data_IF_914286635524
#
_entry.id   IF_914286635524
#
_cell.length_a   1.000
_cell.length_b   1.000
_cell.length_c   1.000
_cell.angle_alpha   90.00
_cell.angle_beta   90.00
_cell.angle_gamma   90.00
#
_symmetry.space_group_name_H-M   'P 1'
#
loop_
_entity.id
_entity.type
_entity.pdbx_description
1 polymer ?
2 non-polymer ?
3 non-polymer ?
4 non-polymer ?
5 water ?
#
# COMPACT_ATOMS: atom_id res chain seq x y z
N UNK A 1 -11.74 14.94 7.09
CA UNK A 1 -10.69 13.87 7.21
C UNK A 1 -9.31 14.49 7.11
N UNK A 2 -8.41 14.06 7.99
CA UNK A 2 -7.05 14.57 8.01
C UNK A 2 -6.17 13.76 7.06
N UNK A 3 -5.33 14.44 6.29
CA UNK A 3 -4.32 13.75 5.50
C UNK A 3 -3.12 14.65 5.24
N UNK A 4 -2.01 14.04 4.88
CA UNK A 4 -0.80 14.77 4.52
C UNK A 4 -0.53 14.57 3.03
N UNK A 5 -0.16 15.64 2.35
CA UNK A 5 0.24 15.55 0.95
C UNK A 5 1.71 15.16 0.92
N UNK A 6 2.02 14.08 0.20
CA UNK A 6 3.38 13.60 0.05
C UNK A 6 3.68 13.31 -1.42
N UNK A 7 4.96 13.34 -1.77
CA UNK A 7 5.40 12.99 -3.11
C UNK A 7 6.57 12.01 -3.04
N UNK A 8 6.57 11.03 -3.94
CA UNK A 8 7.65 10.06 -4.03
C UNK A 8 8.29 10.08 -5.41
N UNK A 9 9.61 9.93 -5.46
CA UNK A 9 10.29 9.64 -6.72
C UNK A 9 9.96 8.20 -7.12
N UNK A 10 10.32 7.82 -8.34
CA UNK A 10 10.15 6.43 -8.75
C UNK A 10 11.01 5.53 -7.87
N UNK A 11 10.46 4.40 -7.49
CA UNK A 11 11.13 3.49 -6.57
C UNK A 11 11.11 2.06 -7.09
N UNK A 12 12.08 1.28 -6.63
CA UNK A 12 12.13 -0.14 -6.91
C UNK A 12 11.62 -0.90 -5.70
N UNK A 13 10.60 -1.72 -5.93
CA UNK A 13 9.98 -2.54 -4.88
C UNK A 13 10.28 -4.01 -5.12
N UNK A 14 10.67 -4.70 -4.05
CA UNK A 14 11.01 -6.11 -4.11
C UNK A 14 10.08 -6.86 -3.18
N UNK A 15 9.41 -7.88 -3.69
CA UNK A 15 8.54 -8.69 -2.84
C UNK A 15 7.82 -9.80 -3.57
N UNK A 16 6.59 -10.08 -3.15
CA UNK A 16 5.78 -11.10 -3.80
C UNK A 16 4.39 -10.54 -4.08
N UNK A 17 3.99 -10.66 -5.34
CA UNK A 17 2.67 -10.25 -5.79
C UNK A 17 1.81 -11.48 -6.01
N UNK A 18 0.63 -11.50 -5.42
CA UNK A 18 -0.35 -12.53 -5.73
C UNK A 18 -1.53 -11.83 -6.38
N UNK A 19 -2.29 -12.59 -7.15
CA UNK A 19 -3.38 -12.04 -7.95
C UNK A 19 -4.69 -12.74 -7.60
N UNK A 20 -5.72 -11.95 -7.34
CA UNK A 20 -7.01 -12.47 -6.93
C UNK A 20 -8.09 -12.04 -7.91
N UNK A 21 -9.05 -12.93 -8.13
CA UNK A 21 -10.11 -12.73 -9.12
C UNK A 21 -10.93 -11.48 -8.83
N UNK A 22 -11.33 -11.34 -7.57
CA UNK A 22 -12.38 -10.39 -7.19
C UNK A 22 -11.86 -9.03 -6.75
N UNK A 23 -11.01 -9.03 -5.72
CA UNK A 23 -10.65 -7.81 -5.03
C UNK A 23 -11.68 -7.48 -3.96
N UNK A 24 -12.73 -8.30 -3.88
CA UNK A 24 -13.81 -8.09 -2.92
C UNK A 24 -13.54 -8.83 -1.61
N UNK A 25 -13.78 -10.14 -1.58
CA UNK A 25 -13.50 -10.94 -0.39
C UNK A 25 -12.02 -11.33 -0.35
N UNK A 26 -11.23 -10.66 -1.18
CA UNK A 26 -9.79 -10.89 -1.20
C UNK A 26 -9.17 -10.58 0.16
N UNK A 27 -9.94 -9.91 1.01
CA UNK A 27 -9.48 -9.58 2.36
C UNK A 27 -9.11 -10.86 3.11
N UNK A 28 -9.88 -11.92 2.89
CA UNK A 28 -9.59 -13.21 3.51
C UNK A 28 -8.34 -13.82 2.90
N UNK A 29 -8.19 -13.65 1.58
CA UNK A 29 -7.02 -14.14 0.88
C UNK A 29 -5.78 -13.32 1.27
N UNK A 30 -5.95 -12.01 1.42
CA UNK A 30 -4.85 -11.14 1.78
C UNK A 30 -4.33 -11.52 3.16
N UNK A 31 -5.25 -11.78 4.08
CA UNK A 31 -4.87 -12.30 5.41
C UNK A 31 -4.01 -13.54 5.29
N UNK A 32 -4.46 -14.49 4.47
CA UNK A 32 -3.74 -15.76 4.32
C UNK A 32 -2.39 -15.54 3.68
N UNK A 33 -2.33 -14.56 2.79
CA UNK A 33 -1.10 -14.21 2.09
C UNK A 33 -0.07 -13.64 3.07
N UNK A 34 -0.48 -12.70 3.92
CA UNK A 34 0.39 -12.20 4.98
C UNK A 34 0.86 -13.35 5.86
N UNK A 35 -0.07 -14.21 6.26
CA UNK A 35 0.27 -15.30 7.17
C UNK A 35 1.32 -16.21 6.52
N UNK A 36 1.15 -16.49 5.23
CA UNK A 36 2.08 -17.37 4.52
C UNK A 36 3.45 -16.71 4.36
N UNK A 37 3.48 -15.41 4.08
CA UNK A 37 4.76 -14.72 3.96
C UNK A 37 5.51 -14.70 5.30
N UNK A 38 4.79 -14.54 6.39
CA UNK A 38 5.42 -14.59 7.69
C UNK A 38 5.91 -16.00 7.95
N UNK A 39 5.02 -16.98 7.75
CA UNK A 39 5.35 -18.36 8.08
C UNK A 39 6.56 -18.89 7.29
N UNK A 40 6.66 -18.52 6.02
CA UNK A 40 7.70 -19.06 5.16
C UNK A 40 8.98 -18.24 5.22
N UNK A 41 9.02 -17.24 6.08
CA UNK A 41 10.23 -16.45 6.28
C UNK A 41 10.43 -15.35 5.24
N UNK A 42 9.42 -15.12 4.42
CA UNK A 42 9.53 -14.10 3.38
C UNK A 42 9.58 -12.69 3.96
N UNK A 43 8.77 -12.41 4.99
CA UNK A 43 8.82 -11.09 5.61
C UNK A 43 10.23 -10.82 6.16
N UNK A 44 10.79 -11.79 6.88
CA UNK A 44 12.13 -11.64 7.45
C UNK A 44 13.17 -11.38 6.36
N UNK A 45 13.07 -12.12 5.27
CA UNK A 45 14.04 -12.03 4.19
C UNK A 45 13.95 -10.66 3.49
N UNK A 46 12.72 -10.19 3.28
CA UNK A 46 12.51 -8.89 2.65
C UNK A 46 12.99 -7.76 3.56
N UNK A 47 12.79 -7.90 4.87
CA UNK A 47 13.23 -6.89 5.82
C UNK A 47 14.72 -6.62 5.65
N UNK A 48 15.51 -7.66 5.40
CA UNK A 48 16.95 -7.51 5.20
C UNK A 48 17.27 -6.55 4.05
N UNK A 49 16.36 -6.47 3.09
CA UNK A 49 16.60 -5.76 1.85
C UNK A 49 16.07 -4.33 1.87
N UNK A 50 15.35 -3.97 2.93
CA UNK A 50 14.69 -2.67 2.98
C UNK A 50 15.73 -1.56 3.06
N UNK A 51 15.80 -0.74 2.02
CA UNK A 51 16.81 0.31 1.94
C UNK A 51 16.32 1.61 2.59
N UNK A 52 15.11 1.59 3.13
CA UNK A 52 14.60 2.74 3.85
C UNK A 52 14.07 3.88 3.00
N UNK A 53 13.96 3.70 1.69
CA UNK A 53 13.33 4.72 0.85
C UNK A 53 11.94 5.00 1.38
N UNK A 54 11.26 3.92 1.76
CA UNK A 54 10.07 3.99 2.59
C UNK A 54 10.34 3.15 3.83
N UNK A 55 10.08 3.72 5.01
CA UNK A 55 10.50 3.11 6.27
C UNK A 55 9.50 2.10 6.83
N UNK A 56 9.24 1.03 6.08
CA UNK A 56 8.39 -0.05 6.56
C UNK A 56 8.13 -1.08 5.49
N UNK A 57 7.19 -1.97 5.75
CA UNK A 57 6.75 -2.95 4.76
C UNK A 57 5.49 -2.45 4.05
N UNK A 58 5.44 -2.63 2.74
CA UNK A 58 4.27 -2.22 1.95
C UNK A 58 3.33 -3.36 1.66
N UNK A 59 2.04 -3.04 1.72
CA UNK A 59 1.01 -3.88 1.15
C UNK A 59 0.35 -3.09 0.02
N UNK A 60 0.73 -3.41 -1.21
CA UNK A 60 0.26 -2.66 -2.37
C UNK A 60 -0.90 -3.36 -3.05
N UNK A 61 -1.95 -2.58 -3.30
CA UNK A 61 -3.05 -3.03 -4.14
C UNK A 61 -2.78 -2.55 -5.57
N UNK A 62 -2.60 -3.50 -6.47
CA UNK A 62 -2.25 -3.22 -7.86
C UNK A 62 -3.42 -3.61 -8.77
N UNK A 63 -3.97 -2.64 -9.53
CA UNK A 63 -5.04 -2.98 -10.48
C UNK A 63 -4.50 -3.73 -11.69
N UNK A 64 -5.18 -4.80 -12.11
CA UNK A 64 -4.78 -5.52 -13.31
C UNK A 64 -5.68 -5.09 -14.46
N UNK A 65 -5.15 -5.09 -15.68
CA UNK A 65 -5.91 -4.60 -16.82
C UNK A 65 -7.09 -5.51 -17.16
N UNK A 66 -7.07 -6.75 -16.69
CA UNK A 66 -8.18 -7.68 -16.96
C UNK A 66 -9.27 -7.60 -15.91
N UNK A 67 -9.12 -6.68 -14.96
CA UNK A 67 -10.12 -6.48 -13.92
C UNK A 67 -9.79 -7.21 -12.64
N UNK A 68 -8.78 -8.07 -12.65
CA UNK A 68 -8.34 -8.72 -11.43
C UNK A 68 -7.63 -7.71 -10.54
N UNK A 69 -7.39 -8.09 -9.30
CA UNK A 69 -6.70 -7.22 -8.34
C UNK A 69 -5.56 -7.99 -7.73
N UNK A 70 -4.38 -7.39 -7.74
CA UNK A 70 -3.22 -7.99 -7.13
C UNK A 70 -2.89 -7.28 -5.84
N UNK A 71 -2.29 -8.04 -4.94
CA UNK A 71 -1.76 -7.51 -3.70
C UNK A 71 -0.31 -7.90 -3.65
N UNK A 72 0.54 -6.93 -3.38
CA UNK A 72 1.98 -7.18 -3.28
C UNK A 72 2.53 -6.77 -1.93
N UNK A 73 3.17 -7.73 -1.26
CA UNK A 73 3.91 -7.47 -0.03
C UNK A 73 5.34 -7.22 -0.44
N UNK A 74 5.86 -6.04 -0.11
CA UNK A 74 7.13 -5.62 -0.66
C UNK A 74 7.85 -4.60 0.22
N UNK A 75 9.14 -4.43 -0.06
CA UNK A 75 9.93 -3.36 0.54
C UNK A 75 10.64 -2.61 -0.58
N UNK A 76 10.98 -1.36 -0.31
CA UNK A 76 11.81 -0.59 -1.22
C UNK A 76 13.23 -1.15 -1.12
N UNK A 77 13.80 -1.49 -2.27
CA UNK A 77 15.11 -2.12 -2.30
C UNK A 77 15.96 -1.54 -3.40
N UNK A 78 17.27 -1.76 -3.30
CA UNK A 78 18.18 -1.37 -4.37
C UNK A 78 18.06 -2.40 -5.49
N UNK A 79 17.82 -1.92 -6.70
CA UNK A 79 17.60 -2.81 -7.84
C UNK A 79 18.85 -3.64 -8.14
N UNK A 80 19.03 -4.72 -7.38
CA UNK A 80 20.24 -5.52 -7.48
C UNK A 80 20.00 -7.03 -7.36
N UNK A 81 19.54 -7.63 -8.45
CA UNK A 81 19.58 -9.08 -8.63
C UNK A 81 18.74 -9.88 -7.63
N UNK A 82 17.48 -9.52 -7.49
CA UNK A 82 16.55 -10.29 -6.66
C UNK A 82 15.39 -10.85 -7.49
N UNK A 83 15.51 -10.74 -8.81
CA UNK A 83 14.46 -11.21 -9.73
C UNK A 83 14.36 -12.73 -9.70
N UNK A 84 15.46 -13.40 -9.38
CA UNK A 84 15.52 -14.86 -9.41
C UNK A 84 14.55 -15.51 -8.43
N UNK A 85 14.12 -14.75 -7.42
CA UNK A 85 13.29 -15.29 -6.36
C UNK A 85 12.05 -14.44 -6.07
N UNK A 86 12.17 -13.14 -6.29
CA UNK A 86 11.09 -12.21 -5.95
C UNK A 86 10.55 -11.48 -7.16
N UNK A 87 9.33 -10.99 -7.01
CA UNK A 87 8.78 -10.03 -7.95
C UNK A 87 9.43 -8.69 -7.68
N UNK A 88 9.78 -7.99 -8.76
CA UNK A 88 10.36 -6.67 -8.63
C UNK A 88 9.58 -5.73 -9.55
N UNK A 89 9.03 -4.65 -8.99
CA UNK A 89 8.35 -3.67 -9.81
C UNK A 89 8.93 -2.29 -9.62
N UNK A 90 8.66 -1.42 -10.58
CA UNK A 90 8.91 -0.01 -10.43
C UNK A 90 7.61 0.66 -10.01
N UNK A 91 7.66 1.43 -8.92
CA UNK A 91 6.53 2.22 -8.48
C UNK A 91 6.73 3.62 -9.02
N UNK A 92 5.94 3.97 -10.02
CA UNK A 92 6.11 5.23 -10.74
C UNK A 92 5.88 6.42 -9.81
N UNK A 93 6.75 7.41 -9.95
CA UNK A 93 6.68 8.65 -9.19
C UNK A 93 5.26 9.20 -9.16
N UNK A 94 4.83 9.66 -7.99
CA UNK A 94 3.48 10.18 -7.82
C UNK A 94 3.34 11.03 -6.56
N UNK A 95 2.35 11.91 -6.58
CA UNK A 95 1.89 12.57 -5.37
C UNK A 95 0.83 11.71 -4.71
N UNK A 96 0.67 11.88 -3.41
CA UNK A 96 -0.25 11.05 -2.61
C UNK A 96 -1.01 11.86 -1.56
N UNK A 97 -2.25 11.44 -1.30
CA UNK A 97 -2.89 11.72 -0.02
C UNK A 97 -2.54 10.60 0.94
N UNK A 98 -1.95 10.95 2.08
CA UNK A 98 -1.49 9.96 3.05
C UNK A 98 -2.33 10.08 4.30
N UNK A 99 -3.01 8.99 4.63
CA UNK A 99 -3.89 8.93 5.79
C UNK A 99 -3.27 8.05 6.87
N UNK A 100 -3.66 8.28 8.12
CA UNK A 100 -3.21 7.44 9.23
C UNK A 100 -4.35 6.64 9.83
N UNK A 101 -4.15 5.33 9.96
CA UNK A 101 -5.06 4.49 10.73
C UNK A 101 -4.38 4.10 12.04
N UNK A 102 -4.97 4.53 13.16
CA UNK A 102 -4.40 4.23 14.47
C UNK A 102 -5.19 3.13 15.17
N UNK A 103 -4.49 2.04 15.50
CA UNK A 103 -5.07 0.94 16.24
C UNK A 103 -4.46 -0.39 15.81
N UNK A 104 -4.91 -1.46 16.46
CA UNK A 104 -4.41 -2.79 16.16
C UNK A 104 -4.75 -3.19 14.72
N UNK A 105 -3.78 -3.80 14.06
CA UNK A 105 -3.92 -4.31 12.71
C UNK A 105 -4.64 -5.66 12.81
N UNK A 106 -5.49 -6.00 11.82
CA UNK A 106 -5.88 -5.26 10.62
C UNK A 106 -7.12 -4.40 10.78
N UNK A 107 -7.83 -4.53 11.90
CA UNK A 107 -9.14 -3.91 12.04
C UNK A 107 -9.10 -2.39 11.88
N UNK A 108 -8.11 -1.74 12.46
CA UNK A 108 -8.02 -0.28 12.38
C UNK A 108 -7.74 0.15 10.95
N UNK A 109 -6.97 -0.66 10.23
CA UNK A 109 -6.65 -0.38 8.82
C UNK A 109 -7.89 -0.54 7.94
N UNK A 110 -8.61 -1.63 8.15
CA UNK A 110 -9.85 -1.88 7.41
C UNK A 110 -10.87 -0.76 7.64
N UNK A 111 -11.05 -0.37 8.89
CA UNK A 111 -11.99 0.70 9.22
C UNK A 111 -11.58 2.02 8.57
N UNK A 112 -10.29 2.33 8.62
CA UNK A 112 -9.80 3.57 8.01
C UNK A 112 -9.94 3.51 6.50
N UNK A 113 -9.69 2.34 5.92
CA UNK A 113 -9.82 2.16 4.47
C UNK A 113 -11.24 2.46 4.00
N UNK A 114 -12.22 2.04 4.81
CA UNK A 114 -13.61 2.32 4.53
C UNK A 114 -13.88 3.83 4.54
N UNK A 115 -13.32 4.52 5.53
CA UNK A 115 -13.52 5.97 5.65
C UNK A 115 -12.83 6.71 4.50
N UNK A 116 -11.61 6.29 4.19
CA UNK A 116 -10.87 6.87 3.07
C UNK A 116 -11.67 6.68 1.80
N UNK A 117 -12.17 5.47 1.61
CA UNK A 117 -12.97 5.10 0.44
C UNK A 117 -14.15 6.04 0.26
N UNK A 118 -14.87 6.29 1.35
CA UNK A 118 -16.01 7.19 1.31
C UNK A 118 -15.55 8.63 1.07
N UNK A 119 -14.40 8.99 1.64
CA UNK A 119 -13.89 10.36 1.53
C UNK A 119 -13.44 10.73 0.11
N UNK A 120 -12.65 9.86 -0.51
CA UNK A 120 -12.08 10.17 -1.81
C UNK A 120 -13.13 10.09 -2.91
N UNK A 121 -14.34 9.68 -2.54
CA UNK A 121 -15.45 9.63 -3.46
C UNK A 121 -15.73 11.03 -4.05
N UNK A 122 -15.36 12.06 -3.30
CA UNK A 122 -15.59 13.44 -3.71
C UNK A 122 -14.45 13.99 -4.56
N UNK A 123 -13.47 13.14 -4.89
CA UNK A 123 -12.27 13.57 -5.61
C UNK A 123 -12.02 12.72 -6.86
N UNK A 124 -13.07 12.47 -7.63
CA UNK A 124 -12.98 11.50 -8.72
C UNK A 124 -12.03 11.92 -9.83
N UNK A 125 -11.89 13.23 -10.05
CA UNK A 125 -10.96 13.74 -11.06
C UNK A 125 -9.51 13.76 -10.57
N UNK A 126 -9.30 13.52 -9.28
CA UNK A 126 -7.97 13.65 -8.69
C UNK A 126 -7.33 12.34 -8.28
N UNK A 127 -8.11 11.33 -7.92
CA UNK A 127 -7.52 10.03 -7.62
C UNK A 127 -7.07 9.38 -8.94
N UNK A 128 -6.29 8.31 -8.83
CA UNK A 128 -5.72 7.66 -10.01
C UNK A 128 -5.95 6.17 -9.91
N UNK A 129 -7.06 5.74 -10.51
CA UNK A 129 -7.54 4.37 -10.41
C UNK A 129 -6.60 3.32 -10.98
N UNK A 130 -5.71 3.73 -11.87
CA UNK A 130 -4.80 2.78 -12.53
C UNK A 130 -3.49 2.62 -11.79
N UNK A 131 -3.26 3.49 -10.80
CA UNK A 131 -2.01 3.50 -10.05
C UNK A 131 -2.13 2.69 -8.76
N UNK A 132 -1.04 2.05 -8.32
CA UNK A 132 -1.16 1.33 -7.05
C UNK A 132 -1.42 2.26 -5.86
N UNK A 133 -2.22 1.80 -4.89
CA UNK A 133 -2.27 2.46 -3.59
C UNK A 133 -1.75 1.46 -2.58
N UNK A 134 -1.35 1.90 -1.39
CA UNK A 134 -0.75 0.95 -0.46
C UNK A 134 -0.84 1.30 1.02
N UNK A 135 -0.75 0.23 1.79
CA UNK A 135 -0.58 0.30 3.24
C UNK A 135 0.91 0.32 3.52
N UNK A 136 1.32 1.13 4.48
CA UNK A 136 2.72 1.16 4.90
C UNK A 136 2.80 0.85 6.39
N UNK A 137 3.48 -0.24 6.73
CA UNK A 137 3.63 -0.73 8.10
C UNK A 137 5.06 -0.50 8.59
N UNK A 138 5.25 0.57 9.35
CA UNK A 138 6.57 0.90 9.87
C UNK A 138 6.83 0.08 11.14
N UNK A 139 8.02 0.22 11.71
CA UNK A 139 8.37 -0.52 12.93
C UNK A 139 7.40 -0.20 14.06
N UNK A 140 7.07 -1.23 14.84
CA UNK A 140 6.25 -1.05 16.02
C UNK A 140 5.46 -2.30 16.32
N UNK A 141 4.69 -2.25 17.39
CA UNK A 141 3.82 -3.35 17.80
C UNK A 141 2.46 -3.20 17.13
N UNK A 142 2.20 -4.01 16.11
CA UNK A 142 0.96 -3.88 15.33
C UNK A 142 -0.29 -4.32 16.11
N UNK A 143 -0.12 -4.80 17.34
CA UNK A 143 -1.26 -5.14 18.19
C UNK A 143 -1.56 -4.02 19.17
N UNK A 144 -0.69 -3.02 19.22
CA UNK A 144 -0.92 -1.88 20.10
C UNK A 144 -2.01 -0.97 19.56
N UNK A 145 -2.86 -0.47 20.44
CA UNK A 145 -3.88 0.50 20.04
C UNK A 145 -3.25 1.81 19.59
N UNK A 146 -1.97 2.01 19.88
CA UNK A 146 -1.28 3.22 19.44
C UNK A 146 -0.63 3.07 18.08
N UNK A 147 -0.61 1.85 17.54
CA UNK A 147 0.10 1.61 16.28
C UNK A 147 -0.53 2.36 15.12
N UNK A 148 0.32 2.93 14.26
CA UNK A 148 -0.15 3.70 13.11
C UNK A 148 0.27 3.04 11.81
N UNK A 149 -0.74 2.69 11.01
CA UNK A 149 -0.54 2.24 9.64
C UNK A 149 -0.80 3.45 8.75
N UNK A 150 0.06 3.69 7.76
CA UNK A 150 -0.22 4.72 6.76
C UNK A 150 -0.89 4.12 5.52
N UNK A 151 -1.84 4.88 4.96
CA UNK A 151 -2.53 4.51 3.74
C UNK A 151 -2.23 5.58 2.71
N UNK A 152 -1.59 5.16 1.61
CA UNK A 152 -1.08 6.06 0.59
C UNK A 152 -1.92 5.95 -0.68
N UNK A 153 -2.63 7.04 -1.00
CA UNK A 153 -3.54 7.12 -2.13
C UNK A 153 -3.01 8.08 -3.19
N UNK A 154 -2.69 7.56 -4.40
CA UNK A 154 -2.10 8.46 -5.40
C UNK A 154 -3.09 9.48 -5.94
N UNK A 155 -2.62 10.70 -6.16
CA UNK A 155 -3.49 11.75 -6.69
C UNK A 155 -2.79 12.57 -7.76
N UNK A 156 -3.62 13.20 -8.60
CA UNK A 156 -3.19 14.09 -9.67
C UNK A 156 -4.04 15.35 -9.68
N UNK A 157 -3.42 16.51 -9.90
CA UNK A 157 -4.16 17.76 -10.04
C UNK A 157 -4.99 18.19 -8.83
N UNK A 158 -4.61 17.71 -7.65
CA UNK A 158 -5.40 17.92 -6.44
C UNK A 158 -5.55 19.41 -6.11
N UNK A 159 -4.55 20.19 -6.49
CA UNK A 159 -4.56 21.62 -6.21
C UNK A 159 -5.74 22.34 -6.87
N UNK A 160 -6.33 21.70 -7.87
CA UNK A 160 -7.37 22.34 -8.69
C UNK A 160 -8.77 22.06 -8.18
N UNK A 161 -8.89 21.10 -7.27
CA UNK A 161 -10.16 20.80 -6.62
C UNK A 161 -10.71 22.07 -5.99
N UNK A 162 -12.00 22.33 -6.17
CA UNK A 162 -12.58 23.60 -5.70
C UNK A 162 -12.60 23.70 -4.17
N UNK A 163 -12.44 22.57 -3.48
CA UNK A 163 -12.36 22.56 -2.02
C UNK A 163 -11.16 23.36 -1.50
N UNK A 164 -10.17 23.54 -2.37
CA UNK A 164 -8.92 24.21 -2.00
C UNK A 164 -8.85 25.64 -2.56
N UNK A 165 -10.02 26.25 -2.78
CA UNK A 165 -10.10 27.61 -3.31
C UNK A 165 -11.19 28.41 -2.63
#
# INVERSE_FOLDING_TARGET
MEYQLQQLASLTLVGIKETYENGRQAQQHIAGFWQRCYQEGVIADLQLKNNGDLAGILGLCIPELDGKMSYMIAVTGDNSADIAKYDVITLASSKYMVFEAQGAVPKAVQQKMEEVHHYIHQYQANTVKSAPFFELYQDGDTTSEKYITEIWMPVKGLEHHHHHH
#
